data_IF_787362797512
#
_entry.id   IF_787362797512
#
_cell.length_a   1.000
_cell.length_b   1.000
_cell.length_c   1.000
_cell.angle_alpha   90.00
_cell.angle_beta   90.00
_cell.angle_gamma   90.00
#
_symmetry.space_group_name_H-M   'P 1'
#
loop_
_entity.id
_entity.type
_entity.pdbx_description
1 polymer ?
#
# COMPACT_ATOMS: atom_id res chain seq x y z
N UNK A 1 -36.51 6.09 23.80
CA UNK A 1 -34.53 5.65 23.53
C UNK A 1 -34.40 4.57 23.73
N UNK A 2 -34.37 3.84 23.11
CA UNK A 2 -34.32 1.88 23.24
C UNK A 2 -32.64 1.54 23.15
N UNK A 3 -32.24 1.71 24.98
CA UNK A 3 -31.23 1.38 25.10
C UNK A 3 -30.80 -0.18 24.92
N UNK A 4 -29.86 -0.42 24.21
CA UNK A 4 -30.21 -2.05 24.16
C UNK A 4 -28.76 -2.12 24.74
N UNK A 5 -28.94 -2.80 25.91
CA UNK A 5 -28.32 -3.97 27.16
C UNK A 5 -27.00 -4.17 25.89
N UNK A 6 -25.74 -4.14 26.35
CA UNK A 6 -24.72 -4.63 25.82
C UNK A 6 -25.05 -5.83 26.50
N UNK A 7 -24.78 -7.17 25.33
CA UNK A 7 -24.22 -8.60 26.13
C UNK A 7 -23.36 -8.23 27.41
N UNK A 8 -23.50 -9.14 28.29
CA UNK A 8 -22.37 -9.12 29.05
C UNK A 8 -21.54 -9.84 28.95
N UNK A 9 -20.35 -9.28 28.22
CA UNK A 9 -19.57 -9.69 27.68
C UNK A 9 -18.31 -10.61 28.77
N UNK A 10 -17.94 -11.64 29.15
CA UNK A 10 -16.91 -12.08 30.02
C UNK A 10 -15.59 -10.82 29.71
N UNK A 11 -14.56 -10.82 30.62
CA UNK A 11 -13.93 -9.86 30.62
C UNK A 11 -12.38 -10.12 29.34
N UNK A 12 -12.78 -11.38 29.02
CA UNK A 12 -11.72 -12.14 27.89
C UNK A 12 -12.25 -11.68 26.77
N UNK A 13 -13.78 -11.71 26.70
CA UNK A 13 -14.40 -11.33 25.54
C UNK A 13 -14.44 -9.68 25.18
N UNK A 14 -14.75 -9.18 26.21
CA UNK A 14 -14.18 -7.51 26.46
C UNK A 14 -12.90 -6.94 25.43
N UNK A 15 -11.85 -7.65 25.93
CA UNK A 15 -10.78 -7.33 26.34
C UNK A 15 -10.49 -7.75 23.74
N UNK A 16 -10.76 -8.90 23.72
CA UNK A 16 -10.36 -9.13 22.67
C UNK A 16 -11.15 -8.68 21.64
N UNK A 17 -12.17 -8.23 21.41
CA UNK A 17 -13.33 -6.85 21.29
C UNK A 17 -12.43 -5.58 20.85
N UNK A 18 -11.79 -4.79 21.58
CA UNK A 18 -11.28 -3.65 21.73
C UNK A 18 -10.00 -4.23 20.51
N UNK A 19 -8.56 -5.14 21.24
CA UNK A 19 -7.66 -5.68 20.57
C UNK A 19 -8.12 -5.59 19.24
N UNK A 20 -9.64 -6.38 18.83
CA UNK A 20 -10.10 -6.25 17.25
C UNK A 20 -9.87 -5.17 16.41
N UNK A 21 -11.03 -3.85 17.47
CA UNK A 21 -11.15 -2.98 17.18
C UNK A 21 -9.87 -1.82 16.84
N UNK A 22 -8.82 -2.12 17.97
CA UNK A 22 -7.53 -1.27 17.54
C UNK A 22 -7.28 -1.75 16.75
N UNK A 23 -6.78 -2.73 16.07
CA UNK A 23 -5.99 -3.67 14.70
C UNK A 23 -7.39 -3.12 13.37
N UNK A 24 -8.34 -2.84 13.29
CA UNK A 24 -9.33 -2.55 12.20
C UNK A 24 -8.54 -1.09 12.38
N UNK A 25 -8.45 -0.19 13.20
CA UNK A 25 -8.43 1.17 13.48
C UNK A 25 -7.06 1.17 12.41
N UNK A 26 -6.37 0.88 13.14
CA UNK A 26 -4.64 0.94 12.61
C UNK A 26 -4.51 0.57 11.49
N UNK A 27 -5.25 -0.92 10.91
CA UNK A 27 -5.09 -1.07 9.27
C UNK A 27 -6.00 -0.17 8.13
N UNK A 28 -6.86 0.36 8.64
CA UNK A 28 -7.56 1.27 7.98
C UNK A 28 -6.49 2.76 7.76
N UNK A 29 -5.86 3.14 9.01
CA UNK A 29 -5.27 3.92 8.64
C UNK A 29 -3.54 3.90 7.79
N UNK A 30 -3.40 2.93 7.85
CA UNK A 30 -1.94 2.63 7.16
C UNK A 30 -2.49 2.08 5.88
N UNK A 31 -3.67 1.37 5.19
CA UNK A 31 -3.98 0.90 3.98
C UNK A 31 -3.78 1.92 3.29
N UNK A 32 -3.12 1.75 2.24
CA UNK A 32 -3.40 2.76 1.18
C UNK A 32 -3.75 2.43 0.02
N UNK A 33 -4.96 3.94 -0.67
CA UNK A 33 -5.50 3.78 -1.55
C UNK A 33 -4.84 4.43 -2.77
N UNK A 34 -4.92 3.94 -4.19
CA UNK A 34 -4.38 3.98 -5.23
C UNK A 34 -5.08 5.10 -6.19
N UNK A 35 -6.24 5.64 -5.56
CA UNK A 35 -7.01 6.57 -6.22
C UNK A 35 -6.70 7.80 -6.62
N UNK A 36 -5.79 8.07 -5.45
CA UNK A 36 -5.47 9.88 -5.32
C UNK A 36 -3.79 9.83 -6.63
N UNK A 37 -3.17 8.74 -6.53
CA UNK A 37 -1.89 8.65 -7.48
C UNK A 37 -2.13 8.37 -8.64
N UNK A 38 -3.32 7.47 -8.93
CA UNK A 38 -4.17 6.97 -10.41
C UNK A 38 -4.17 8.69 -10.92
N UNK A 39 -4.97 9.54 -10.32
CA UNK A 39 -5.54 10.72 -10.89
C UNK A 39 -4.72 11.21 -11.18
N UNK A 40 -3.74 11.85 -10.28
CA UNK A 40 -2.31 12.23 -10.71
C UNK A 40 -1.57 11.75 -11.30
N UNK A 41 -0.95 10.58 -11.92
CA UNK A 41 -0.57 9.86 -13.21
C UNK A 41 -1.21 10.05 -14.36
N UNK A 42 -2.72 10.13 -14.26
CA UNK A 42 -3.93 10.58 -15.38
C UNK A 42 -4.06 11.87 -15.96
N UNK A 43 -3.97 12.97 -15.16
CA UNK A 43 -3.95 14.61 -15.06
C UNK A 43 -2.95 14.78 -15.41
N UNK A 44 -1.70 14.56 -14.76
CA UNK A 44 -0.26 15.38 -15.01
C UNK A 44 0.63 14.23 -15.31
N UNK A 45 0.98 12.77 -15.18
CA UNK A 45 1.59 12.23 -15.92
C UNK A 45 2.96 12.42 -14.83
N UNK A 46 4.33 11.95 -15.48
CA UNK A 46 5.48 11.85 -14.78
C UNK A 46 5.74 11.18 -13.76
N UNK A 47 4.67 9.88 -13.42
CA UNK A 47 5.19 8.98 -12.61
C UNK A 47 4.73 9.78 -11.16
N UNK A 48 4.85 10.90 -11.32
CA UNK A 48 4.05 11.89 -10.10
C UNK A 48 3.27 11.32 -8.91
N UNK A 49 2.36 10.95 -9.17
CA UNK A 49 1.24 9.91 -8.56
C UNK A 49 2.41 8.90 -7.38
N UNK A 50 3.06 7.99 -8.14
CA UNK A 50 3.86 7.16 -7.76
C UNK A 50 4.90 7.61 -6.56
N UNK A 51 5.00 9.07 -6.57
CA UNK A 51 5.97 10.09 -5.26
C UNK A 51 4.77 9.79 -4.06
N UNK A 52 3.42 10.28 -4.35
CA UNK A 52 2.41 10.26 -3.53
C UNK A 52 2.02 8.97 -2.52
N UNK A 53 2.08 8.09 -3.28
CA UNK A 53 2.23 6.63 -2.87
C UNK A 53 3.49 6.25 -2.12
N UNK A 54 4.44 7.02 -2.21
CA UNK A 54 5.91 6.60 -1.33
C UNK A 54 6.80 5.33 -2.35
N UNK A 55 6.42 5.17 -3.15
CA UNK A 55 6.64 4.40 -4.23
C UNK A 55 8.18 5.47 -5.61
N UNK A 56 8.41 5.87 -4.85
CA UNK A 56 9.94 6.38 -5.19
C UNK A 56 10.72 6.00 -6.28
N UNK A 57 11.02 4.65 -6.51
CA UNK A 57 11.70 4.53 -7.25
C UNK A 57 11.27 3.96 -8.22
N UNK A 58 9.93 3.29 -8.62
CA UNK A 58 9.18 3.59 -9.59
C UNK A 58 8.60 5.12 -10.38
N UNK A 59 8.43 6.00 -9.44
CA UNK A 59 7.99 7.31 -9.70
C UNK A 59 9.09 7.81 -10.47
N UNK A 60 10.85 7.78 -9.96
CA UNK A 60 11.93 8.09 -10.51
C UNK A 60 12.10 7.39 -12.00
N UNK A 61 11.85 5.95 -12.45
CA UNK A 61 11.87 5.37 -13.47
C UNK A 61 10.94 5.61 -14.62
N UNK A 62 9.87 6.17 -14.04
CA UNK A 62 8.39 6.57 -15.00
C UNK A 62 8.86 8.08 -15.69
N UNK A 63 9.66 8.73 -14.66
CA UNK A 63 9.75 10.51 -14.85
C UNK A 63 10.98 10.43 -16.19
N UNK A 64 11.89 9.22 -15.59
CA UNK A 64 13.18 9.46 -16.76
C UNK A 64 12.64 8.57 -17.78
N UNK A 65 11.45 7.84 -18.12
CA UNK A 65 11.17 7.37 -19.19
C UNK A 65 10.37 8.45 -20.12
N UNK A 66 9.46 9.57 -19.06
CA UNK A 66 9.34 10.30 -19.76
C UNK A 66 9.79 11.35 -20.46
N UNK A 67 10.94 11.50 -19.92
CA UNK A 67 11.89 12.70 -20.37
C UNK A 67 12.51 11.93 -21.43
N UNK A 68 12.69 10.99 -20.99
CA UNK A 68 13.53 10.50 -22.58
C UNK A 68 12.89 10.15 -23.85
N UNK A 69 11.57 9.96 -23.33
CA UNK A 69 11.00 9.49 -24.67
C UNK A 69 10.40 11.26 -25.26
N UNK A 70 10.10 12.27 -24.55
CA UNK A 70 9.74 13.28 -25.22
C UNK A 70 11.02 13.77 -25.51
N UNK A 71 12.70 13.59 -25.00
CA UNK A 71 13.46 13.99 -26.05
C UNK A 71 13.71 13.43 -27.04
N UNK A 72 13.27 12.15 -27.51
CA UNK A 72 13.55 11.37 -28.55
C UNK A 72 12.27 12.11 -29.53
N UNK A 73 11.43 12.33 -29.30
CA UNK A 73 10.33 12.84 -30.12
C UNK A 73 10.72 14.48 -30.86
N UNK A 74 11.10 15.50 -29.68
CA UNK A 74 11.65 16.18 -30.13
C UNK A 74 13.15 16.27 -31.20
N UNK A 75 13.65 15.51 -31.08
CA UNK A 75 15.24 15.31 -31.28
C UNK A 75 14.92 14.96 -32.80
N UNK A 76 13.77 13.61 -32.99
CA UNK A 76 13.62 13.17 -34.05
C UNK A 76 12.50 13.91 -34.98
N UNK A 77 11.44 15.22 -34.46
CA UNK A 77 10.70 16.20 -34.90
C UNK A 77 11.60 17.02 -35.57
N UNK A 78 12.93 17.55 -34.95
CA UNK A 78 13.76 18.41 -35.52
C UNK A 78 14.73 17.77 -36.37
N UNK A 79 14.58 16.62 -37.19
CA UNK A 79 15.61 16.05 -37.72
C UNK A 79 14.79 15.73 -39.13
N UNK A 80 13.50 15.24 -39.01
CA UNK A 80 12.20 15.80 -40.26
C UNK A 80 12.39 17.34 -40.30
N UNK A 81 12.46 18.42 -39.85
CA UNK A 81 12.07 19.38 -40.57
C UNK A 81 13.15 19.84 -40.84
N UNK A 82 14.93 19.41 -40.72
CA UNK A 82 15.83 20.11 -41.22
C UNK A 82 16.42 19.13 -42.50
N UNK A 83 16.00 18.07 -42.12
CA UNK A 83 16.34 17.23 -43.44
C UNK A 83 15.31 16.47 -44.63
N UNK A 84 15.30 16.48 -45.85
CA UNK A 84 14.06 16.65 -46.52
C UNK A 84 14.50 14.89 -46.63
N UNK A 85 14.71 14.05 -45.91
CA UNK A 85 14.44 12.80 -45.82
C UNK A 85 13.47 11.84 -45.45
N UNK A 86 13.04 11.61 -46.71
CA UNK A 86 11.57 10.93 -46.71
C UNK A 86 11.57 9.36 -45.91
N UNK A 87 13.06 9.17 -44.99
CA UNK A 87 13.29 8.25 -44.42
C UNK A 87 12.56 8.97 -42.97
N UNK A 88 11.32 8.61 -42.44
CA UNK A 88 11.04 9.23 -41.25
C UNK A 88 11.79 8.90 -40.01
N UNK A 89 11.95 9.60 -39.22
CA UNK A 89 12.73 9.77 -38.10
C UNK A 89 11.89 8.82 -37.32
N UNK A 90 12.75 7.58 -37.14
CA UNK A 90 12.33 6.38 -36.49
C UNK A 90 12.34 6.59 -35.04
N UNK A 91 13.09 7.43 -34.46
CA UNK A 91 13.76 8.43 -32.88
C UNK A 91 11.72 9.04 -33.10
N UNK A 92 11.06 9.66 -33.70
CA UNK A 92 9.95 10.30 -33.18
C UNK A 92 8.83 9.42 -33.34
N UNK A 93 8.91 7.98 -33.86
CA UNK A 93 8.26 6.86 -33.56
C UNK A 93 8.35 6.20 -32.61
N UNK A 94 9.51 5.95 -32.36
CA UNK A 94 9.96 5.16 -30.92
C UNK A 94 9.64 6.10 -29.99
N UNK A 95 10.10 7.21 -29.64
CA UNK A 95 10.03 8.26 -28.83
C UNK A 95 8.30 8.11 -28.62
N UNK A 96 7.51 8.14 -29.38
CA UNK A 96 6.06 8.41 -29.12
C UNK A 96 5.83 7.33 -28.76
N UNK A 97 5.54 5.71 -29.41
CA UNK A 97 5.45 4.03 -28.63
C UNK A 97 5.84 4.28 -26.83
N UNK A 98 7.23 4.57 -26.46
CA UNK A 98 7.77 4.76 -25.86
C UNK A 98 7.05 5.76 -25.07
N UNK A 99 6.78 6.82 -24.99
CA UNK A 99 5.94 7.71 -24.25
C UNK A 99 4.45 6.91 -24.20
N UNK A 100 3.71 6.63 -24.86
CA UNK A 100 2.45 6.11 -24.92
C UNK A 100 2.28 4.84 -24.23
N UNK A 101 3.56 3.61 -24.00
CA UNK A 101 3.86 3.11 -23.27
C UNK A 101 4.01 3.21 -21.82
N UNK A 102 4.84 4.35 -21.71
CA UNK A 102 4.98 4.87 -19.98
C UNK A 102 3.71 5.28 -19.52
N UNK A 103 2.87 5.79 -20.52
CA UNK A 103 1.45 6.56 -19.83
C UNK A 103 0.39 5.05 -19.53
N UNK A 104 0.55 4.33 -19.89
CA UNK A 104 -0.39 3.18 -19.74
C UNK A 104 0.43 1.95 -18.41
N UNK A 105 1.77 2.12 -18.51
CA UNK A 105 2.17 1.79 -17.02
C UNK A 105 1.35 2.63 -15.81
N UNK A 106 1.75 3.66 -16.11
CA UNK A 106 1.63 4.83 -14.74
C UNK A 106 0.28 4.60 -14.24
N UNK A 107 -0.50 4.44 -15.16
CA UNK A 107 -2.01 3.87 -14.74
C UNK A 107 -2.57 2.73 -14.03
N UNK A 108 -1.39 1.63 -14.56
CA UNK A 108 -1.75 0.41 -13.50
C UNK A 108 -0.70 -0.03 -13.14
N UNK A 109 0.59 0.77 -12.81
CA UNK A 109 1.41 0.87 -11.15
C UNK A 109 0.89 1.46 -9.89
N UNK A 110 0.17 1.90 -9.64
CA UNK A 110 -0.71 2.72 -8.40
C UNK A 110 -1.38 1.64 -7.82
N UNK A 111 -2.26 0.99 -8.53
CA UNK A 111 -3.18 0.00 -8.24
C UNK A 111 -2.46 -1.51 -7.83
N UNK A 112 -1.01 -1.78 -8.99
CA UNK A 112 -0.43 -2.90 -8.00
C UNK A 112 0.66 -3.02 -7.33
N UNK A 113 1.20 -1.51 -6.94
CA UNK A 113 1.62 -0.87 -5.79
C UNK A 113 1.14 -1.16 -4.34
N UNK A 114 -0.71 -0.89 -4.33
CA UNK A 114 -1.11 -0.48 -3.37
C UNK A 114 -1.84 -2.06 -3.07
N UNK A 115 -1.66 -2.73 -3.71
CA UNK A 115 -2.46 -3.74 -3.76
C UNK A 115 -1.49 -4.85 -3.06
N UNK A 116 -0.19 -5.19 -3.57
CA UNK A 116 1.03 -6.00 -2.76
C UNK A 116 1.16 -5.00 -1.26
N UNK A 117 1.48 -3.77 -1.28
CA UNK A 117 1.31 -2.94 0.03
C UNK A 117 0.58 -3.38 0.87
N UNK A 118 -0.85 -3.52 0.54
CA UNK A 118 -1.92 -3.82 1.24
C UNK A 118 -1.61 -4.62 1.87
N UNK A 119 -1.45 -6.29 1.22
CA UNK A 119 -1.27 -7.67 1.30
C UNK A 119 -0.18 -7.84 2.46
N UNK A 120 1.03 -7.38 2.51
CA UNK A 120 2.13 -7.14 3.51
C UNK A 120 1.48 -6.75 4.77
N UNK A 121 0.55 -5.48 4.60
CA UNK A 121 -0.09 -4.91 5.69
C UNK A 121 -0.92 -5.79 6.27
N UNK A 122 -1.79 -6.54 5.62
CA UNK A 122 -2.83 -7.70 5.92
C UNK A 122 -2.14 -9.14 7.08
N UNK A 123 -1.24 -9.51 6.10
CA UNK A 123 -0.09 -10.32 6.50
C UNK A 123 0.51 -10.01 8.13
N UNK A 124 1.16 -8.95 7.99
CA UNK A 124 1.71 -8.45 9.31
C UNK A 124 0.39 -7.72 10.65
N UNK A 125 -0.56 -7.69 10.15
CA UNK A 125 -1.64 -7.71 10.98
C UNK A 125 -2.28 -8.75 11.44
N UNK A 126 -2.68 -9.97 10.83
CA UNK A 126 -2.76 -11.49 10.91
C UNK A 126 -2.20 -11.83 11.92
N UNK A 127 -0.42 -11.86 11.67
CA UNK A 127 0.38 -12.23 12.35
C UNK A 127 0.87 -11.80 13.90
N UNK A 128 0.26 -10.07 14.01
CA UNK A 128 0.12 -9.50 15.72
C UNK A 128 -1.01 -9.76 16.33
N UNK A 129 -2.42 -10.34 15.63
CA UNK A 129 -3.31 -10.76 16.20
C UNK A 129 -3.14 -12.25 16.44
N UNK A 130 -2.24 -13.23 16.01
CA UNK A 130 -2.43 -14.38 16.51
C UNK A 130 -1.29 -14.24 17.42
N UNK A 131 0.01 -13.33 17.89
CA UNK A 131 0.73 -13.40 18.84
C UNK A 131 0.14 -13.08 20.02
N UNK A 132 -0.67 -12.15 19.65
CA UNK A 132 -1.47 -11.63 20.76
C UNK A 132 -2.48 -12.18 21.59
N UNK A 133 -3.24 -13.23 20.59
CA UNK A 133 -3.86 -14.73 20.64
C UNK A 133 -3.46 -15.59 21.67
N UNK A 134 -2.18 -16.47 21.38
CA UNK A 134 -0.93 -16.81 21.77
C UNK A 134 -0.67 -16.47 23.04
N UNK A 135 -0.33 -14.97 22.97
CA UNK A 135 0.16 -14.37 24.45
C UNK A 135 -0.99 -14.45 25.53
N UNK A 136 -2.17 -14.27 25.20
CA UNK A 136 -3.27 -14.09 26.14
C UNK A 136 -3.48 -15.97 26.64
N UNK A 137 -3.66 -16.41 25.73
CA UNK A 137 -3.74 -18.57 26.11
C UNK A 137 -2.82 -19.02 27.32
N UNK A 138 -1.15 -18.33 26.90
CA UNK A 138 -0.24 -18.70 27.52
C UNK A 138 -0.17 -17.97 28.86
N UNK A 139 -0.88 -16.68 29.36
CA UNK A 139 -1.56 -15.92 30.46
C UNK A 139 -2.47 -16.72 31.68
N UNK A 140 -3.41 -17.24 30.37
CA UNK A 140 -4.70 -18.10 31.37
C UNK A 140 -4.00 -19.59 31.78
N UNK A 141 -3.78 -20.47 31.54
CA UNK A 141 -2.33 -21.60 31.49
C UNK A 141 -2.27 -21.24 33.00
N UNK A 142 -1.26 -20.38 32.74
CA UNK A 142 -0.13 -19.87 34.12
C UNK A 142 -1.30 -19.26 35.63
N UNK A 143 -2.16 -18.66 35.18
CA UNK A 143 -3.44 -18.26 36.36
C UNK A 143 -4.49 -19.48 36.28
N UNK A 144 -4.18 -20.52 35.70
CA UNK A 144 -4.38 -21.61 36.00
C UNK A 144 -4.46 -23.05 37.05
N UNK A 145 -2.75 -23.16 36.68
CA UNK A 145 -1.91 -23.87 37.32
C UNK A 145 -1.57 -22.99 39.03
N UNK A 146 -1.01 -21.37 38.64
CA UNK A 146 -1.39 -20.69 39.99
C UNK A 146 -2.59 -21.09 40.91
N UNK A 147 -3.67 -21.15 40.61
CA UNK A 147 -5.06 -21.30 41.60
C UNK A 147 -4.86 -23.35 41.78
N UNK A 148 -4.72 -23.62 41.16
CA UNK A 148 -4.38 -25.63 41.22
C UNK A 148 -3.69 -25.76 42.22
N UNK A 149 -2.44 -25.41 42.08
CA UNK A 149 -1.08 -25.30 42.70
C UNK A 149 -1.13 -24.68 44.43
N UNK A 150 -2.06 -23.74 44.66
CA UNK A 150 -2.89 -23.48 45.82
C UNK A 150 -1.29 -22.41 45.90
N UNK A 151 -1.06 -21.70 45.26
CA UNK A 151 0.33 -20.87 45.83
C UNK A 151 -0.82 -18.96 45.82
N UNK A 152 -1.67 -19.11 47.30
CA UNK A 152 -2.03 -17.84 47.42
C UNK A 152 -0.23 -17.58 48.09
N UNK A 153 0.21 -16.63 48.13
CA UNK A 153 1.27 -15.53 48.31
C UNK A 153 0.36 -14.35 49.04
N UNK A 154 0.39 -14.51 50.33
CA UNK A 154 0.20 -13.88 51.22
C UNK A 154 0.91 -13.07 51.59
N UNK A 155 0.41 -11.58 51.26
CA UNK A 155 1.73 -10.32 51.35
C UNK A 155 1.60 -9.99 53.01
N UNK A 156 2.89 -9.99 53.67
CA UNK A 156 3.29 -9.95 54.84
C UNK A 156 2.79 -8.12 55.21
#
# INVERSE_FOLDING_TARGET
MYYYPQPFLSPEAARKRELTISLIDEYDRRRIDPVPSFLLNFFIGFGVGNFIEGDTFTGIIMMSVDVASVALIAIGAAIRNNFSSNDAPILDVIGSLVFLGSRIAQLIIPFTYADSKNEGLRESFFLKSMVSYLSASARQWTMTEARLTGWQSHPK
#
